data_IF_899098522044
#
_entry.id   IF_899098522044
#
_cell.length_a   1.000
_cell.length_b   1.000
_cell.length_c   1.000
_cell.angle_alpha   90.00
_cell.angle_beta   90.00
_cell.angle_gamma   90.00
#
_symmetry.space_group_name_H-M   'P 1'
#
loop_
_entity.id
_entity.type
_entity.pdbx_description
1 polymer ?
#
# COMPACT_ATOMS: atom_id res chain seq x y z
N UNK A 1 11.57 18.96 10.22
CA UNK A 1 11.05 17.77 10.26
C UNK A 1 9.90 16.65 9.82
N UNK A 2 10.65 16.28 9.56
CA UNK A 2 9.91 14.77 8.21
C UNK A 2 8.21 14.71 9.48
N UNK A 3 7.38 15.41 9.02
CA UNK A 3 5.75 15.66 9.52
C UNK A 3 5.31 14.56 10.48
N UNK A 4 5.62 14.54 12.06
CA UNK A 4 5.19 13.15 12.53
C UNK A 4 3.55 12.89 12.43
N UNK A 5 2.78 13.83 11.47
CA UNK A 5 1.31 13.20 11.12
C UNK A 5 1.56 12.59 9.97
N UNK A 6 2.88 12.51 9.10
CA UNK A 6 3.08 11.38 7.61
C UNK A 6 3.24 10.33 8.36
N UNK A 7 3.92 10.05 9.47
CA UNK A 7 4.35 8.69 10.12
C UNK A 7 3.42 7.99 10.68
N UNK A 8 2.57 8.98 11.61
CA UNK A 8 1.16 8.25 11.86
C UNK A 8 0.12 7.51 10.97
N UNK A 9 -0.13 8.40 9.89
CA UNK A 9 -0.70 7.96 8.49
C UNK A 9 -0.26 6.59 7.78
N UNK A 10 1.25 6.45 7.90
CA UNK A 10 1.83 5.49 7.58
C UNK A 10 1.54 3.89 8.71
N UNK A 11 1.59 4.76 9.79
CA UNK A 11 1.44 3.56 10.94
C UNK A 11 -0.04 2.81 11.38
N UNK A 12 -0.94 3.95 10.29
CA UNK A 12 -2.48 3.43 10.44
C UNK A 12 -2.72 2.85 9.59
N UNK A 13 -2.02 2.88 8.49
CA UNK A 13 -1.88 1.78 7.31
C UNK A 13 -1.48 0.50 7.12
N UNK A 14 -0.05 0.56 7.96
CA UNK A 14 0.42 -1.07 8.05
C UNK A 14 -0.66 -1.72 9.25
N UNK A 15 -1.29 -1.04 10.23
CA UNK A 15 -2.24 -1.66 11.29
C UNK A 15 -3.31 -2.11 10.71
N UNK A 16 -3.47 -2.03 9.28
CA UNK A 16 -4.98 -2.41 8.66
C UNK A 16 -4.23 -3.71 8.30
N UNK A 17 -3.13 -4.22 8.15
CA UNK A 17 -2.41 -5.53 7.77
C UNK A 17 -2.72 -6.27 9.07
N UNK A 18 -2.75 -5.39 10.37
CA UNK A 18 -2.73 -6.65 11.54
C UNK A 18 -4.11 -7.34 11.26
N UNK A 19 -4.46 -8.92 11.92
CA UNK A 19 -4.78 -10.00 11.47
C UNK A 19 -5.14 -10.22 10.33
N UNK A 20 -4.42 -10.09 9.14
CA UNK A 20 -4.70 -10.79 7.39
C UNK A 20 -3.15 -11.13 7.34
N UNK A 21 -3.95 -12.41 6.58
CA UNK A 21 -2.41 -13.26 6.30
C UNK A 21 -2.19 -12.57 4.48
N UNK A 22 -0.79 -12.14 5.13
CA UNK A 22 0.30 -12.18 3.98
C UNK A 22 0.46 -13.01 2.98
N UNK A 23 0.04 -12.81 1.68
CA UNK A 23 0.28 -14.32 0.74
C UNK A 23 1.73 -14.03 0.22
N UNK A 24 1.46 -12.92 -0.33
CA UNK A 24 2.72 -12.60 -1.39
C UNK A 24 3.28 -10.64 -0.83
N UNK A 25 4.78 -10.63 -1.28
CA UNK A 25 5.33 -9.52 -0.90
C UNK A 25 6.33 -9.22 -2.22
N UNK A 26 6.03 -7.91 -2.52
CA UNK A 26 7.12 -7.86 -3.63
C UNK A 26 7.79 -6.10 -4.01
N UNK A 27 9.00 -6.06 -4.07
CA UNK A 27 9.22 -4.78 -4.58
C UNK A 27 9.53 -3.77 -5.58
N UNK A 28 9.04 -3.36 -6.90
CA UNK A 28 9.71 -2.77 -8.17
C UNK A 28 9.96 -1.50 -8.06
N UNK A 29 10.80 -1.45 -8.65
CA UNK A 29 11.74 0.21 -8.99
C UNK A 29 10.31 0.82 -9.45
N UNK A 30 10.08 2.02 -9.34
CA UNK A 30 9.69 2.82 -10.11
C UNK A 30 10.09 4.26 -10.35
N UNK A 31 9.26 5.23 -11.04
CA UNK A 31 10.65 6.59 -11.49
C UNK A 31 10.69 6.97 -10.45
N UNK A 32 11.91 8.19 -10.87
CA UNK A 32 12.45 8.84 -9.76
C UNK A 32 13.02 7.99 -8.68
N UNK A 33 14.24 6.95 -8.57
CA UNK A 33 14.69 6.36 -7.93
C UNK A 33 13.13 5.92 -6.59
N UNK A 34 12.13 5.67 -6.86
CA UNK A 34 11.53 5.50 -5.77
C UNK A 34 11.17 3.87 -6.15
N UNK A 35 10.64 3.54 -4.95
CA UNK A 35 10.00 1.74 -4.57
C UNK A 35 8.70 1.56 -4.59
N UNK A 36 7.84 0.34 -5.57
CA UNK A 36 6.69 0.46 -5.35
C UNK A 36 6.76 -0.88 -4.16
N UNK A 37 6.25 -1.35 -2.97
CA UNK A 37 6.52 -2.44 -2.34
C UNK A 37 4.78 -2.69 -2.59
N UNK A 38 4.45 -4.06 -3.16
CA UNK A 38 3.28 -4.57 -3.32
C UNK A 38 2.97 -6.10 -2.15
N UNK A 39 1.90 -5.41 -0.66
CA UNK A 39 1.45 -6.35 -0.26
C UNK A 39 0.80 -6.87 -0.86
N UNK A 40 0.14 -8.13 -1.06
CA UNK A 40 -1.11 -9.48 -1.30
C UNK A 40 -1.68 -9.77 0.02
N UNK A 41 -2.60 -9.66 0.39
CA UNK A 41 -3.34 -10.60 1.40
C UNK A 41 -4.50 -11.48 1.44
N UNK A 42 -4.63 -12.20 1.79
CA UNK A 42 -6.19 -12.89 1.84
C UNK A 42 -7.35 -12.07 1.37
N UNK A 43 -7.43 -11.14 1.90
CA UNK A 43 -8.50 -10.17 1.97
C UNK A 43 -8.05 -8.75 1.02
N UNK A 44 -7.19 -8.95 -0.34
CA UNK A 44 -7.14 -7.64 -1.26
C UNK A 44 -5.21 -7.49 -0.79
N UNK A 45 -5.08 -6.58 -1.88
CA UNK A 45 -3.46 -5.72 -2.20
C UNK A 45 -3.54 -4.41 -1.51
N UNK A 46 -2.44 -4.59 -0.73
CA UNK A 46 -1.76 -2.75 -0.25
C UNK A 46 -0.75 -2.36 -0.98
N UNK A 47 -0.78 -1.49 -1.31
CA UNK A 47 0.85 -0.32 -2.76
C UNK A 47 1.14 0.40 -1.73
N UNK A 48 2.19 0.53 -1.47
CA UNK A 48 2.72 1.35 -0.67
C UNK A 48 4.36 1.98 -1.90
N UNK A 49 4.54 3.18 -2.07
CA UNK A 49 5.49 4.00 -2.47
C UNK A 49 6.40 4.45 -1.83
N UNK A 50 7.74 3.81 -1.51
CA UNK A 50 9.00 4.70 -0.94
C UNK A 50 9.87 5.73 -1.75
N UNK A 51 9.64 6.82 -1.83
CA UNK A 51 10.76 7.64 -2.38
C UNK A 51 12.03 8.16 -1.55
N UNK A 52 13.38 7.88 -2.01
CA UNK A 52 14.61 8.65 -1.30
C UNK A 52 14.15 9.81 -0.08
N UNK A 53 13.61 10.72 -1.34
CA UNK A 53 13.33 12.06 -1.10
C UNK A 53 11.94 12.38 0.37
N UNK A 54 11.46 11.01 0.09
CA UNK A 54 9.94 11.12 0.81
C UNK A 54 10.44 10.49 2.36
N UNK A 55 10.05 11.09 3.23
CA UNK A 55 10.19 10.64 5.05
C UNK A 55 9.07 9.32 5.61
N UNK A 56 8.16 9.02 4.69
CA UNK A 56 7.22 8.63 4.78
C UNK A 56 6.50 7.62 2.98
N UNK A 57 6.61 6.58 2.83
CA UNK A 57 6.00 6.24 1.73
C UNK A 57 4.44 6.49 1.70
N UNK A 58 3.71 7.07 0.22
CA UNK A 58 2.73 7.09 -0.17
C UNK A 58 2.29 5.73 -0.01
N UNK A 59 0.77 5.58 0.46
CA UNK A 59 -0.09 4.38 0.68
C UNK A 59 -1.61 4.68 -0.33
N UNK A 60 -1.71 3.73 -1.71
CA UNK A 60 -2.48 3.80 -2.53
C UNK A 60 -3.74 2.42 -1.87
N UNK A 61 -4.42 2.55 -1.94
CA UNK A 61 -5.52 1.53 -1.65
C UNK A 61 -6.15 0.81 -3.10
N UNK A 62 -5.93 -0.30 -3.43
CA UNK A 62 -6.45 -0.95 -4.19
C UNK A 62 -8.01 -1.81 -3.91
N UNK A 63 -9.13 -1.60 -3.44
CA UNK A 63 -10.30 -2.53 -3.24
C UNK A 63 -10.56 -2.71 -4.50
N UNK A 64 -10.43 -4.30 -4.31
CA UNK A 64 -11.53 -5.16 -5.81
C UNK A 64 -12.55 -4.89 -5.53
N UNK A 65 -13.22 -4.08 -6.52
CA UNK A 65 -14.41 -3.58 -6.39
C UNK A 65 -14.44 -5.04 -7.76
N UNK A 66 -15.51 -6.26 -6.66
CA UNK A 66 -16.01 -7.12 -7.33
C UNK A 66 -17.50 -6.52 -7.82
N UNK A 67 -17.20 -5.84 -8.95
CA UNK A 67 -18.35 -5.24 -10.09
C UNK A 67 -19.24 -6.75 -10.25
N UNK A 68 -20.10 -7.06 -9.70
CA UNK A 68 -21.13 -7.56 -10.17
C UNK A 68 -22.07 -7.23 -11.55
N UNK A 69 -21.24 -7.68 -12.79
CA UNK A 69 -21.33 -6.77 -13.65
C UNK A 69 -23.16 -7.52 -14.09
N UNK A 70 -24.37 -7.38 -13.90
CA UNK A 70 -25.60 -7.68 -14.72
C UNK A 70 -25.28 -7.56 -15.84
N UNK A 71 -25.07 -8.75 -16.88
CA UNK A 71 -25.40 -8.96 -18.27
C UNK A 71 -26.81 -8.39 -18.62
N UNK A 72 -27.16 -7.55 -19.59
CA UNK A 72 -27.98 -7.27 -20.24
C UNK A 72 -28.69 -7.64 -21.41
#
# INVERSE_FOLDING_TARGET
>A
MPDEQHAKECEEQMKKLKGRKVLDCSFKAYENNCWRFYIVTDSGKLVMTFCPDWTCPVVEHHQEHHEHIPEE
#
